data_IF_281373298997
#
_entry.id   IF_281373298997
#
_cell.length_a   1.000
_cell.length_b   1.000
_cell.length_c   1.000
_cell.angle_alpha   90.00
_cell.angle_beta   90.00
_cell.angle_gamma   90.00
#
_symmetry.space_group_name_H-M   'P 1'
#
loop_
_entity.id
_entity.type
_entity.pdbx_description
1 polymer ?
#
# COMPACT_ATOMS: atom_id res chain seq x y z
N UNK A 1 -1.78 -51.61 22.35
CA UNK A 1 -2.23 -49.82 21.62
C UNK A 1 -1.37 -49.37 22.33
N UNK A 2 -0.24 -49.39 21.04
CA UNK A 2 0.71 -48.05 21.50
C UNK A 2 -0.06 -46.35 20.85
N UNK A 3 -0.39 -45.85 22.01
CA UNK A 3 -0.34 -44.00 21.97
C UNK A 3 0.14 -43.40 20.74
N UNK A 4 0.49 -43.71 19.27
CA UNK A 4 1.13 -42.50 18.91
C UNK A 4 0.73 -41.58 18.92
N UNK A 5 0.82 -41.13 19.97
CA UNK A 5 0.63 -39.36 20.01
C UNK A 5 1.71 -38.64 19.23
N UNK A 6 1.89 -38.25 17.88
CA UNK A 6 2.91 -37.67 17.31
C UNK A 6 3.80 -36.43 18.42
N UNK A 7 4.86 -36.78 18.39
CA UNK A 7 5.78 -35.57 19.07
C UNK A 7 5.37 -34.73 18.30
N UNK A 8 4.73 -33.03 18.38
CA UNK A 8 4.95 -32.09 17.98
C UNK A 8 6.16 -31.77 17.59
N UNK A 9 5.97 -31.05 16.31
CA UNK A 9 7.26 -30.73 15.89
C UNK A 9 8.05 -29.25 16.56
N UNK A 10 9.06 -29.30 17.07
CA UNK A 10 9.49 -28.35 17.65
C UNK A 10 9.36 -27.12 16.83
N UNK A 11 8.68 -26.89 15.86
CA UNK A 11 7.96 -25.37 15.42
C UNK A 11 7.14 -25.69 15.70
N UNK A 12 5.64 -26.43 16.39
CA UNK A 12 4.29 -26.22 16.48
C UNK A 12 4.21 -25.17 16.96
N UNK A 13 3.23 -24.51 15.89
CA UNK A 13 2.16 -23.01 16.50
C UNK A 13 1.52 -23.35 17.83
N UNK A 14 1.89 -22.77 18.83
CA UNK A 14 1.24 -22.74 20.26
C UNK A 14 0.24 -21.71 20.39
N UNK A 15 -1.48 -22.12 20.93
CA UNK A 15 -2.07 -21.16 20.86
C UNK A 15 -1.51 -19.84 22.02
N UNK A 16 -1.69 -19.00 22.34
CA UNK A 16 -1.65 -17.36 22.39
C UNK A 16 -1.81 -17.83 24.64
N UNK A 17 -2.96 -18.29 24.71
CA UNK A 17 -3.55 -18.60 25.79
C UNK A 17 -2.52 -19.79 26.56
N UNK A 18 -1.62 -20.76 25.90
CA UNK A 18 -1.02 -21.66 26.22
C UNK A 18 0.65 -20.96 26.28
N UNK A 19 0.72 -19.77 25.92
CA UNK A 19 1.92 -19.63 26.09
C UNK A 19 2.34 -18.98 27.91
N UNK A 20 3.01 -19.89 28.24
CA UNK A 20 3.19 -19.04 30.05
C UNK A 20 3.65 -17.97 29.82
N UNK A 21 3.07 -17.24 30.56
CA UNK A 21 3.42 -15.40 31.59
C UNK A 21 4.79 -15.06 31.56
N UNK A 22 5.80 -15.56 30.23
CA UNK A 22 7.07 -14.82 31.03
C UNK A 22 7.15 -13.58 29.65
N UNK A 23 6.24 -13.45 28.64
CA UNK A 23 5.68 -12.32 28.12
C UNK A 23 5.09 -10.94 28.46
N UNK A 24 5.51 -10.69 29.59
CA UNK A 24 4.84 -9.34 30.52
C UNK A 24 5.59 -8.04 29.68
N UNK A 25 6.69 -7.99 29.24
CA UNK A 25 6.93 -7.26 27.83
C UNK A 25 6.98 -6.64 27.16
N UNK A 26 6.21 -8.06 26.10
CA UNK A 26 5.62 -7.47 25.14
C UNK A 26 4.67 -6.86 24.15
N UNK A 27 4.21 -5.90 24.94
CA UNK A 27 3.26 -4.98 24.47
C UNK A 27 2.89 -4.80 23.15
N UNK A 28 4.12 -4.57 22.25
CA UNK A 28 4.13 -4.53 20.74
C UNK A 28 3.20 -5.50 19.99
N UNK A 29 3.65 -6.92 20.58
CA UNK A 29 3.24 -8.02 19.45
C UNK A 29 1.60 -7.87 20.22
N UNK A 30 1.04 -7.75 21.38
CA UNK A 30 -0.09 -7.87 21.69
C UNK A 30 -1.04 -6.80 20.54
N UNK A 31 -0.31 -5.36 20.76
CA UNK A 31 -1.02 -4.30 19.52
C UNK A 31 -1.05 -4.89 18.27
N UNK A 32 0.10 -5.46 17.46
CA UNK A 32 0.58 -5.85 16.56
C UNK A 32 -1.21 -7.16 16.27
N UNK A 33 -1.49 -8.11 17.06
CA UNK A 33 -2.20 -9.17 17.08
C UNK A 33 -3.43 -8.23 17.13
N UNK A 34 -3.76 -7.87 17.87
CA UNK A 34 -5.51 -6.44 18.25
C UNK A 34 -5.31 -5.97 16.95
N UNK A 35 -4.77 -5.04 15.94
CA UNK A 35 -4.54 -4.71 14.91
C UNK A 35 -4.95 -5.52 13.73
N UNK A 36 -4.11 -6.92 13.88
CA UNK A 36 -4.91 -7.77 12.64
C UNK A 36 -5.60 -8.73 13.23
N UNK A 37 -6.43 -8.56 14.21
CA UNK A 37 -7.46 -9.32 14.84
C UNK A 37 -8.68 -8.14 13.73
N UNK A 38 -8.35 -6.79 13.81
CA UNK A 38 -9.75 -6.25 13.71
C UNK A 38 -9.34 -5.94 12.16
N UNK A 39 -8.51 -5.93 11.81
CA UNK A 39 -7.80 -5.62 10.09
C UNK A 39 -8.45 -6.95 9.22
N UNK A 40 -8.21 -7.83 10.06
CA UNK A 40 -9.05 -9.23 9.37
C UNK A 40 -10.05 -9.44 9.34
N UNK A 41 -10.97 -8.65 10.67
CA UNK A 41 -12.62 -8.78 10.65
C UNK A 41 -13.41 -7.34 9.64
N UNK A 42 -12.47 -6.47 9.23
CA UNK A 42 -12.79 -5.63 8.18
C UNK A 42 -13.18 -5.75 7.02
N UNK A 43 -13.46 -7.37 6.55
CA UNK A 43 -14.37 -7.63 5.24
C UNK A 43 -15.57 -8.29 6.02
N UNK A 44 -15.84 -8.25 7.56
CA UNK A 44 -17.26 -8.91 7.70
C UNK A 44 -18.12 -7.85 9.26
N UNK A 45 -17.42 -6.58 9.63
CA UNK A 45 -17.89 -6.10 10.30
C UNK A 45 -18.28 -4.47 9.82
N UNK A 46 -19.06 -3.99 10.40
CA UNK A 46 -19.32 -2.27 9.84
C UNK A 46 -17.72 -1.81 10.23
N UNK A 47 -17.80 -1.29 9.14
CA UNK A 47 -16.46 -0.13 9.17
C UNK A 47 -16.64 0.65 10.89
N UNK A 48 -17.62 1.38 10.92
CA UNK A 48 -17.09 1.98 12.03
C UNK A 48 -16.99 1.71 13.61
N UNK A 49 -17.50 0.53 13.39
CA UNK A 49 -17.29 -0.17 14.95
C UNK A 49 -15.81 -1.06 14.91
N UNK A 50 -15.16 -1.52 13.99
CA UNK A 50 -14.08 -1.40 13.20
C UNK A 50 -12.88 -0.57 13.94
N UNK A 51 -13.43 0.92 13.06
CA UNK A 51 -12.59 2.38 13.88
C UNK A 51 -12.36 2.25 15.06
N UNK A 52 -14.26 2.25 15.27
CA UNK A 52 -14.17 2.52 16.97
C UNK A 52 -13.26 1.78 17.85
N UNK A 53 -13.34 0.24 17.35
CA UNK A 53 -12.03 -0.85 17.96
C UNK A 53 -11.11 -0.83 18.40
N UNK A 54 -10.51 0.39 17.08
CA UNK A 54 -8.83 0.88 17.17
C UNK A 54 -8.49 2.03 17.63
N UNK A 55 -9.82 3.19 17.75
CA UNK A 55 -9.36 4.21 18.26
C UNK A 55 -8.99 4.15 19.77
N UNK A 56 -10.14 3.58 20.41
CA UNK A 56 -10.06 3.05 21.83
C UNK A 56 -9.01 2.11 22.77
N UNK A 57 -8.55 1.56 21.60
CA UNK A 57 -7.39 0.67 21.83
C UNK A 57 -5.95 1.79 22.32
N UNK A 58 -5.98 1.99 23.47
CA UNK A 58 -5.15 2.88 24.40
C UNK A 58 -3.22 2.99 24.10
N UNK A 59 -3.11 2.23 23.19
CA UNK A 59 -2.08 1.63 22.79
C UNK A 59 -1.37 2.43 22.07
N UNK A 60 -1.55 3.73 21.73
CA UNK A 60 -0.97 4.89 20.60
C UNK A 60 0.37 5.31 21.14
N UNK A 61 1.00 4.81 21.87
CA UNK A 61 2.01 4.99 23.08
C UNK A 61 3.23 5.60 22.59
N UNK A 62 3.63 5.59 21.33
CA UNK A 62 4.88 5.14 20.85
C UNK A 62 5.11 5.20 19.62
N UNK A 63 6.50 5.81 18.68
CA UNK A 63 6.60 5.57 17.80
C UNK A 63 7.10 4.00 17.18
N UNK A 64 7.08 3.25 17.58
CA UNK A 64 7.56 1.72 17.38
C UNK A 64 6.32 1.11 17.35
N UNK A 65 5.65 1.47 17.97
CA UNK A 65 3.88 0.45 17.70
C UNK A 65 3.10 1.36 16.50
N UNK A 66 3.56 2.51 16.23
CA UNK A 66 2.86 3.35 14.65
C UNK A 66 3.76 2.84 13.46
N UNK A 67 5.34 2.36 13.40
CA UNK A 67 6.09 1.26 12.02
C UNK A 67 5.31 0.32 12.26
N UNK A 68 5.20 -0.43 12.96
CA UNK A 68 4.46 -1.98 13.06
C UNK A 68 2.70 -1.94 12.85
N UNK A 69 2.58 -1.24 13.18
CA UNK A 69 1.21 -0.61 12.85
C UNK A 69 0.27 -0.52 11.38
N UNK A 70 1.57 0.50 10.83
CA UNK A 70 1.53 1.20 9.58
C UNK A 70 1.83 -0.48 8.68
N UNK A 71 2.72 -0.86 9.14
CA UNK A 71 3.36 -2.17 8.11
C UNK A 71 2.33 -3.22 8.03
N UNK A 72 1.52 -3.80 8.87
CA UNK A 72 0.37 -4.46 9.22
C UNK A 72 -0.72 -3.85 7.94
N UNK A 73 -1.12 -2.44 8.12
CA UNK A 73 -1.81 -2.01 7.24
C UNK A 73 -1.54 -2.22 5.77
N UNK A 74 -0.23 -1.78 5.44
CA UNK A 74 0.23 -1.72 4.18
C UNK A 74 0.23 -3.15 3.88
N UNK A 75 0.67 -4.02 4.26
CA UNK A 75 0.77 -6.19 4.04
C UNK A 75 -0.66 -6.36 3.54
N UNK A 76 -1.50 -5.65 4.40
CA UNK A 76 -3.53 -6.27 4.01
C UNK A 76 -3.88 -5.56 3.17
N UNK A 77 -3.92 -4.22 2.77
CA UNK A 77 -4.34 -3.30 2.20
C UNK A 77 -3.63 -3.68 0.42
N UNK A 78 -2.07 -4.47 0.74
CA UNK A 78 -1.35 -4.65 -0.46
C UNK A 78 -2.43 -6.17 -1.10
N UNK A 79 -2.37 -6.94 -0.06
CA UNK A 79 -2.83 -7.87 -0.24
C UNK A 79 -4.54 -8.19 -1.08
N UNK A 80 -5.20 -7.24 -0.31
CA UNK A 80 -6.39 -7.21 -0.71
C UNK A 80 -6.73 -6.02 -1.34
N UNK A 81 -6.23 -5.34 -2.76
CA UNK A 81 -6.20 -3.97 -3.19
C UNK A 81 -8.34 -3.59 -3.24
N UNK A 82 -8.91 -4.23 -3.55
CA UNK A 82 -10.73 -4.00 -3.56
C UNK A 82 -10.92 -3.67 -1.86
N UNK A 83 -10.58 -3.53 -1.14
CA UNK A 83 -10.37 -2.88 0.56
C UNK A 83 -9.46 -1.63 0.47
N UNK A 84 -8.82 -0.85 -0.55
CA UNK A 84 -7.68 -0.03 -0.33
C UNK A 84 -8.55 1.08 0.31
N UNK A 85 -9.59 1.64 0.07
CA UNK A 85 -10.28 2.61 0.09
C UNK A 85 -10.83 2.74 1.53
N UNK A 86 -11.00 1.26 2.01
CA UNK A 86 -11.52 1.20 3.44
C UNK A 86 -10.44 1.08 4.45
N UNK A 87 -9.10 0.90 4.14
CA UNK A 87 -7.44 1.19 4.77
C UNK A 87 -7.36 2.38 4.78
N UNK A 88 -7.46 2.80 3.71
CA UNK A 88 -6.58 4.75 3.63
C UNK A 88 -7.96 5.41 4.36
N UNK A 89 -9.10 5.27 4.46
CA UNK A 89 -10.14 5.79 5.50
C UNK A 89 -9.63 5.38 6.66
N UNK A 90 -9.49 4.44 7.29
CA UNK A 90 -8.83 3.85 8.79
C UNK A 90 -7.34 4.74 8.83
N UNK A 91 -6.31 4.80 7.91
CA UNK A 91 -5.70 5.41 8.01
C UNK A 91 -5.85 6.79 8.43
N UNK A 92 -6.57 7.71 7.77
CA UNK A 92 -7.25 8.93 8.09
C UNK A 92 -7.55 9.72 9.78
N UNK A 93 -8.53 8.34 10.10
CA UNK A 93 -9.14 8.29 11.09
C UNK A 93 -8.14 8.25 12.20
N UNK A 94 -6.93 7.37 12.14
CA UNK A 94 -5.98 7.31 12.85
C UNK A 94 -4.81 8.16 13.08
N UNK A 95 -4.84 8.77 12.08
CA UNK A 95 -4.30 10.51 11.77
C UNK A 95 -4.86 11.66 12.35
N UNK A 96 -6.26 11.48 12.57
CA UNK A 96 -7.41 12.32 13.34
C UNK A 96 -7.48 12.46 14.38
N UNK A 97 -7.45 11.37 14.87
CA UNK A 97 -7.00 10.59 16.49
C UNK A 97 -5.97 11.12 16.85
N UNK A 98 -4.76 10.63 16.03
CA UNK A 98 -3.11 11.48 16.46
C UNK A 98 -3.05 12.57 17.10
N UNK A 99 -3.23 13.69 15.72
CA UNK A 99 -3.65 14.84 16.05
C UNK A 99 -4.63 15.88 17.18
N UNK A 100 -5.72 14.63 17.27
CA UNK A 100 -6.58 15.45 18.36
C UNK A 100 -6.22 14.78 19.90
N UNK A 101 -5.11 13.58 20.19
CA UNK A 101 -4.32 13.96 21.14
C UNK A 101 -3.15 14.88 21.45
N UNK A 102 -3.05 15.26 20.64
CA UNK A 102 -2.48 16.88 20.53
C UNK A 102 -0.60 16.44 21.11
N UNK A 103 -0.55 15.72 19.78
CA UNK A 103 1.38 16.03 20.11
C UNK A 103 1.88 17.07 18.97
N UNK A 104 2.65 17.36 19.24
CA UNK A 104 3.40 18.08 17.86
C UNK A 104 3.82 18.03 16.90
N UNK A 105 4.14 16.20 17.31
CA UNK A 105 4.87 15.17 15.99
C UNK A 105 3.84 14.11 15.78
N UNK A 106 3.42 14.35 14.75
CA UNK A 106 2.65 13.19 13.66
C UNK A 106 3.68 12.22 13.52
N UNK A 107 3.58 11.00 14.35
CA UNK A 107 4.31 10.07 13.78
C UNK A 107 4.01 8.96 13.28
N UNK A 108 2.37 9.19 12.73
CA UNK A 108 1.83 7.77 12.10
C UNK A 108 1.94 8.86 10.83
N UNK A 109 1.17 9.95 10.37
CA UNK A 109 1.55 10.69 8.89
C UNK A 109 3.35 9.67 8.41
N UNK A 110 4.39 10.56 8.98
CA UNK A 110 5.80 10.37 8.95
C UNK A 110 6.08 9.09 8.83
N UNK A 111 5.64 8.18 9.54
CA UNK A 111 6.18 6.97 9.02
C UNK A 111 5.35 6.63 8.16
N UNK A 112 3.92 6.75 7.53
CA UNK A 112 3.10 6.56 6.39
C UNK A 112 4.08 6.82 5.18
N UNK A 113 4.41 8.20 5.59
CA UNK A 113 5.18 8.63 4.11
C UNK A 113 6.80 7.97 4.30
N UNK A 114 7.45 7.54 5.18
CA UNK A 114 8.65 6.69 5.14
C UNK A 114 7.94 5.41 4.50
N UNK A 115 7.19 4.72 5.21
CA UNK A 115 7.06 3.08 4.51
C UNK A 115 6.23 3.40 3.26
N UNK A 116 5.91 4.41 2.48
CA UNK A 116 5.70 4.70 0.91
C UNK A 116 7.27 4.63 0.51
N UNK A 117 7.78 5.75 0.69
CA UNK A 117 8.90 5.85 0.47
C UNK A 117 10.16 4.68 0.39
N UNK A 118 10.63 3.72 1.66
CA UNK A 118 11.13 2.40 1.28
C UNK A 118 10.54 1.24 0.16
N UNK A 119 8.92 0.91 0.40
CA UNK A 119 8.35 0.17 -0.14
C UNK A 119 8.84 1.03 -1.96
N UNK A 120 8.74 2.00 -2.19
CA UNK A 120 9.07 2.18 -3.99
C UNK A 120 10.68 2.20 -3.81
N UNK A 121 11.23 2.33 -2.81
CA UNK A 121 12.48 2.32 -3.36
C UNK A 121 13.28 0.69 -3.35
N UNK A 122 12.60 -0.04 -2.63
CA UNK A 122 12.50 -1.61 -3.11
C UNK A 122 12.07 -2.23 -3.86
N UNK A 123 10.96 -1.68 -4.87
CA UNK A 123 11.14 -1.67 -6.05
C UNK A 123 11.84 -1.25 -7.41
N UNK A 124 12.40 0.08 -6.95
CA UNK A 124 13.47 0.13 -8.08
C UNK A 124 14.89 -0.37 -7.82
N UNK A 125 15.11 -0.65 -6.60
CA UNK A 125 16.04 -1.75 -6.09
C UNK A 125 16.27 -3.13 -6.78
N UNK A 126 15.27 -3.46 -6.64
CA UNK A 126 14.97 -5.02 -7.20
C UNK A 126 14.82 -5.34 -8.59
N UNK A 127 14.55 -3.83 -9.20
CA UNK A 127 14.52 -3.58 -10.72
C UNK A 127 16.03 -3.78 -11.06
N UNK A 128 16.87 -3.57 -10.55
CA UNK A 128 18.43 -3.53 -10.75
C UNK A 128 19.35 -4.96 -10.71
N UNK A 129 18.61 -5.87 -9.66
CA UNK A 129 18.81 -7.06 -9.39
C UNK A 129 18.29 -8.13 -10.17
N UNK A 130 19.19 -8.54 -11.35
CA UNK A 130 18.72 -9.63 -12.11
C UNK A 130 18.49 -10.93 -11.45
N UNK A 131 17.64 -11.26 -10.73
CA UNK A 131 18.38 -12.70 -9.93
C UNK A 131 17.02 -13.49 -11.04
N UNK A 132 17.94 -14.63 -12.08
CA UNK A 132 17.78 -15.37 -13.25
C UNK A 132 16.91 -16.74 -12.25
N UNK A 133 16.88 -16.83 -11.50
CA UNK A 133 16.66 -18.03 -10.60
C UNK A 133 15.14 -17.66 -9.85
N UNK A 134 14.69 -16.48 -9.66
CA UNK A 134 13.67 -15.98 -9.24
C UNK A 134 12.80 -17.22 -10.23
N UNK A 135 12.04 -17.98 -8.76
CA UNK A 135 10.59 -18.74 -9.35
C UNK A 135 9.52 -17.92 -9.50
N UNK A 136 8.74 -18.47 -10.78
CA UNK A 136 7.88 -17.43 -11.35
C UNK A 136 6.37 -17.58 -9.94
N UNK A 137 6.19 -18.16 -9.06
CA UNK A 137 5.45 -17.75 -7.72
C UNK A 137 5.88 -16.73 -7.06
N UNK A 138 7.45 -16.71 -7.19
CA UNK A 138 7.78 -14.92 -6.53
C UNK A 138 7.89 -13.67 -7.46
N UNK A 139 7.55 -14.11 -8.83
CA UNK A 139 7.50 -12.69 -10.09
C UNK A 139 5.82 -12.54 -9.50
N UNK A 140 5.52 -13.47 -9.49
CA UNK A 140 3.73 -13.10 -9.46
C UNK A 140 3.50 -12.94 -7.93
N UNK A 141 4.07 -13.13 -6.98
CA UNK A 141 3.63 -12.02 -5.71
C UNK A 141 4.37 -11.04 -5.59
N UNK A 142 5.35 -10.83 -6.69
CA UNK A 142 6.14 -9.17 -6.38
C UNK A 142 5.02 -8.64 -7.26
N UNK A 143 4.84 -8.60 -8.35
CA UNK A 143 3.97 -8.23 -9.36
C UNK A 143 2.40 -7.67 -8.70
N UNK A 144 1.87 -8.93 -7.80
CA UNK A 144 0.78 -8.43 -7.42
C UNK A 144 1.05 -7.61 -6.16
N UNK A 145 1.89 -7.74 -5.63
CA UNK A 145 2.11 -6.92 -3.99
C UNK A 145 2.10 -5.37 -4.77
N UNK A 146 2.99 -4.74 -5.42
CA UNK A 146 3.07 -3.41 -6.80
C UNK A 146 2.19 -3.12 -6.97
N UNK A 147 0.93 -4.06 -7.82
CA UNK A 147 -0.39 -3.43 -7.93
C UNK A 147 -0.78 -3.12 -6.68
N UNK A 148 -1.13 -3.77 -5.51
CA UNK A 148 -1.74 -3.59 -4.44
C UNK A 148 -1.12 -2.05 -3.97
N UNK A 149 0.06 -1.48 -3.75
CA UNK A 149 0.68 -0.53 -3.00
C UNK A 149 0.14 0.22 -3.91
N UNK A 150 0.57 0.36 -5.52
CA UNK A 150 -0.19 1.44 -6.61
C UNK A 150 -1.39 2.02 -5.99
N UNK A 151 -2.62 0.66 -5.80
CA UNK A 151 -3.77 1.01 -5.60
C UNK A 151 -3.82 1.62 -4.21
N UNK A 152 -3.04 1.37 -3.45
CA UNK A 152 -3.31 1.58 -2.01
C UNK A 152 -3.04 3.08 -1.63
N UNK A 153 -1.35 3.30 -2.52
CA UNK A 153 -1.46 4.80 -2.40
C UNK A 153 -1.90 6.14 -3.55
N UNK A 154 -2.74 5.18 -4.09
CA UNK A 154 -4.08 5.99 -5.41
C UNK A 154 -4.99 6.74 -3.51
N UNK A 155 -5.16 5.77 -2.83
CA UNK A 155 -6.43 5.85 -1.99
C UNK A 155 -6.07 6.80 -0.68
N UNK A 156 -5.00 6.40 -0.46
CA UNK A 156 -4.08 7.38 0.43
C UNK A 156 -3.98 8.90 -0.16
N UNK A 157 -4.64 9.03 -1.61
CA UNK A 157 -3.82 10.31 -1.44
C UNK A 157 -5.45 11.22 -2.06
N UNK A 158 -6.30 10.09 -2.74
CA UNK A 158 -7.73 10.56 -2.36
C UNK A 158 -8.49 11.09 -0.99
N UNK A 159 -7.75 10.37 -0.20
CA UNK A 159 -8.08 11.11 1.48
C UNK A 159 -7.13 12.17 1.65
N UNK A 160 -6.43 12.35 0.98
CA UNK A 160 -5.28 13.81 1.45
C UNK A 160 -4.26 13.39 2.37
N UNK A 161 -3.96 11.99 2.57
CA UNK A 161 -2.99 11.80 3.21
C UNK A 161 -1.61 11.61 3.10
N UNK A 162 -1.37 11.89 1.91
CA UNK A 162 -0.35 12.10 0.76
C UNK A 162 -0.25 13.41 0.30
N UNK A 163 0.47 13.79 -0.09
CA UNK A 163 0.36 15.58 -1.04
C UNK A 163 0.99 14.72 -2.62
N UNK A 164 0.94 15.76 -3.37
CA UNK A 164 1.48 15.36 -5.06
C UNK A 164 2.76 14.89 -5.13
N UNK A 165 3.54 15.53 -4.48
CA UNK A 165 4.89 14.93 -4.38
C UNK A 165 5.39 14.13 -4.57
N UNK A 166 4.82 13.15 -3.47
CA UNK A 166 4.91 11.92 -2.86
C UNK A 166 4.91 10.98 -3.88
N UNK A 167 2.95 11.13 -4.71
CA UNK A 167 2.73 10.58 -5.91
C UNK A 167 3.25 11.21 -7.48
N UNK A 168 3.53 12.35 -7.40
CA UNK A 168 5.01 12.25 -8.51
C UNK A 168 6.47 11.96 -8.27
N UNK A 169 6.98 11.41 -6.84
CA UNK A 169 8.17 10.87 -7.25
C UNK A 169 7.88 9.39 -7.08
N UNK A 170 6.73 8.64 -6.94
CA UNK A 170 6.69 6.92 -7.41
C UNK A 170 6.48 7.22 -8.96
N UNK A 171 5.83 7.76 -9.39
CA UNK A 171 5.80 8.30 -11.63
C UNK A 171 6.90 8.03 -11.69
N UNK A 172 7.77 8.97 -11.54
CA UNK A 172 9.29 9.45 -11.82
C UNK A 172 9.88 8.03 -11.90
N UNK A 173 9.75 7.57 -10.29
CA UNK A 173 10.55 5.99 -10.10
C UNK A 173 10.31 5.34 -11.05
N UNK A 174 8.99 4.75 -11.07
CA UNK A 174 8.31 3.62 -12.45
C UNK A 174 8.88 4.21 -13.66
N UNK A 175 8.47 5.36 -14.05
CA UNK A 175 8.87 5.82 -15.45
C UNK A 175 10.37 5.50 -15.59
N UNK A 176 11.80 5.51 -15.28
CA UNK A 176 13.19 5.63 -14.96
C UNK A 176 13.54 4.03 -14.64
N UNK A 177 12.57 3.29 -14.02
CA UNK A 177 12.71 1.70 -13.86
C UNK A 177 12.71 1.24 -15.34
N UNK A 178 11.42 1.99 -15.65
CA UNK A 178 10.92 1.34 -17.39
C UNK A 178 11.89 1.65 -18.36
N UNK A 179 12.39 2.88 -18.08
CA UNK A 179 13.42 3.41 -19.00
C UNK A 179 14.98 2.59 -19.11
N UNK A 180 15.34 1.89 -18.09
CA UNK A 180 16.21 1.57 -17.46
C UNK A 180 16.36 -0.17 -17.93
N UNK A 181 15.24 -0.69 -17.43
CA UNK A 181 15.45 -2.12 -17.39
C UNK A 181 13.90 -2.80 -18.68
N UNK A 182 13.64 -1.85 -19.67
CA UNK A 182 12.50 -2.16 -20.48
C UNK A 182 11.32 -3.26 -20.40
N UNK A 183 11.30 -3.20 -18.65
CA UNK A 183 10.22 -4.17 -18.15
C UNK A 183 8.92 -3.53 -18.04
N UNK A 184 8.25 -4.56 -18.94
CA UNK A 184 6.54 -3.35 -18.88
C UNK A 184 6.00 -3.02 -17.72
N UNK A 185 6.13 -4.09 -16.71
CA UNK A 185 6.01 -3.89 -15.38
C UNK A 185 5.54 -2.56 -15.01
N UNK A 186 6.76 -1.62 -14.88
CA UNK A 186 7.23 -0.24 -14.67
C UNK A 186 6.01 0.59 -15.36
N UNK A 187 5.94 0.50 -16.54
CA UNK A 187 5.39 1.46 -17.06
C UNK A 187 3.55 1.03 -17.31
N UNK A 188 3.13 -0.48 -16.98
CA UNK A 188 2.13 -0.75 -16.24
C UNK A 188 2.08 -0.21 -14.95
N UNK A 189 2.52 0.14 -14.27
CA UNK A 189 2.57 0.89 -13.14
C UNK A 189 2.42 1.80 -12.72
N UNK A 190 3.25 2.79 -14.08
CA UNK A 190 2.63 4.39 -13.92
C UNK A 190 1.62 4.66 -14.66
N UNK A 191 1.11 3.61 -15.53
CA UNK A 191 -0.10 4.09 -16.01
C UNK A 191 -0.92 3.78 -15.00
N UNK A 192 -1.14 2.84 -14.34
CA UNK A 192 -1.75 2.52 -13.73
C UNK A 192 -2.14 3.38 -12.26
N UNK A 193 -0.79 4.23 -11.86
CA UNK A 193 -1.21 5.34 -10.57
C UNK A 193 -1.71 6.26 -11.20
N UNK A 194 -1.00 7.03 -12.38
CA UNK A 194 -2.19 7.93 -13.59
C UNK A 194 -3.43 7.92 -13.22
N UNK A 195 -3.75 6.62 -13.57
CA UNK A 195 -5.59 6.13 -14.07
C UNK A 195 -6.14 6.32 -12.57
N UNK A 196 -5.63 5.56 -11.66
CA UNK A 196 -5.92 5.46 -10.45
C UNK A 196 -6.03 6.79 -9.55
N UNK A 197 -4.82 7.31 -9.46
CA UNK A 197 -4.94 8.79 -8.78
C UNK A 197 -5.03 10.46 -9.45
N UNK A 198 -5.45 10.33 -10.98
CA UNK A 198 -5.65 11.33 -11.63
C UNK A 198 -7.14 11.40 -11.29
N UNK A 199 -8.15 11.64 -11.22
CA UNK A 199 -9.35 11.85 -10.75
C UNK A 199 -9.55 12.71 -8.93
N UNK A 200 -8.61 12.07 -8.52
CA UNK A 200 -8.41 13.17 -7.76
C UNK A 200 -7.44 14.46 -7.45
N UNK A 201 -6.76 14.71 -8.11
CA UNK A 201 -6.42 15.74 -8.56
C UNK A 201 -7.03 17.21 -8.82
N UNK A 202 -6.47 17.90 -7.76
CA UNK A 202 -7.63 19.73 -7.52
C UNK A 202 -7.06 20.46 -8.44
N UNK A 203 -5.68 20.84 -8.33
CA UNK A 203 -5.10 21.63 -8.62
C UNK A 203 -4.42 21.89 -9.86
N UNK A 204 -4.56 23.00 -10.75
CA UNK A 204 -4.12 23.36 -11.93
C UNK A 204 -2.82 22.42 -12.02
N UNK A 205 -1.86 22.58 -11.39
CA UNK A 205 -0.33 22.52 -11.37
C UNK A 205 0.13 21.02 -11.88
N UNK A 206 -0.70 20.32 -10.50
CA UNK A 206 -0.76 18.68 -10.69
C UNK A 206 -1.18 18.30 -11.88
N UNK A 207 -2.72 18.76 -12.20
CA UNK A 207 -3.13 18.32 -13.48
C UNK A 207 -2.01 18.96 -14.93
N UNK A 208 -1.55 19.67 -14.82
CA UNK A 208 -0.95 20.12 -16.04
C UNK A 208 0.27 18.88 -16.05
N UNK A 209 0.73 18.29 -14.69
CA UNK A 209 1.81 17.91 -14.52
C UNK A 209 1.69 16.03 -15.16
N UNK A 210 0.04 15.29 -14.67
CA UNK A 210 -0.33 14.36 -14.69
C UNK A 210 -0.31 14.12 -16.31
N UNK A 211 -0.90 14.93 -17.06
CA UNK A 211 -1.32 15.21 -17.84
C UNK A 211 0.05 15.05 -18.89
N UNK A 212 0.73 15.80 -18.26
CA UNK A 212 2.31 15.91 -19.52
C UNK A 212 3.14 14.04 -18.87
N UNK A 213 2.64 13.68 -17.94
CA UNK A 213 3.20 12.31 -17.92
C UNK A 213 1.89 11.41 -18.67
N UNK A 214 0.85 11.58 -18.61
CA UNK A 214 -0.06 10.61 -19.95
C UNK A 214 0.24 10.67 -21.19
N UNK A 215 0.67 11.83 -21.77
CA UNK A 215 1.01 12.22 -23.07
C UNK A 215 2.54 11.95 -23.18
N UNK A 216 3.55 11.43 -22.03
CA UNK A 216 4.95 10.86 -21.94
C UNK A 216 4.49 9.27 -22.03
N UNK A 217 3.75 8.64 -21.48
CA UNK A 217 3.79 7.31 -21.49
C UNK A 217 3.20 6.63 -23.42
N UNK A 218 2.57 7.81 -24.02
CA UNK A 218 1.88 7.38 -25.29
C UNK A 218 3.49 7.05 -26.31
N UNK A 219 4.36 7.78 -25.78
CA UNK A 219 5.59 7.41 -26.57
C UNK A 219 5.98 6.27 -26.78
N UNK A 220 5.65 5.33 -25.88
CA UNK A 220 5.90 3.79 -25.74
C UNK A 220 4.79 2.95 -26.29
N UNK A 221 4.12 3.43 -27.50
CA UNK A 221 2.68 2.36 -27.66
C UNK A 221 3.13 1.61 -28.70
N UNK A 222 4.31 2.00 -29.66
CA UNK A 222 4.88 1.14 -30.90
C UNK A 222 6.19 -0.11 -30.22
N UNK A 223 6.35 -0.01 -28.89
CA UNK A 223 7.54 -0.63 -28.23
C UNK A 223 6.77 -1.79 -27.34
N UNK A 224 5.43 -1.39 -26.82
CA UNK A 224 4.90 -2.32 -25.62
C UNK A 224 4.13 -3.28 -26.07
N UNK A 225 3.36 -4.05 -25.65
CA UNK A 225 2.29 -5.68 -25.84
C UNK A 225 1.22 -4.87 -25.99
N UNK A 226 0.60 -5.12 -26.59
CA UNK A 226 -0.99 -4.99 -27.01
C UNK A 226 -2.11 -4.26 -25.81
N UNK A 227 -1.74 -5.39 -24.75
CA UNK A 227 -2.36 -4.94 -23.65
C UNK A 227 -2.14 -3.70 -22.51
N UNK A 228 -0.86 -3.32 -22.98
CA UNK A 228 -0.25 -2.13 -22.54
C UNK A 228 -0.88 -1.08 -23.44
N UNK A 229 -0.69 -1.08 -24.69
CA UNK A 229 -1.37 -0.21 -25.29
C UNK A 229 -2.64 0.27 -25.32
N UNK A 230 -3.96 -1.13 -24.85
CA UNK A 230 -5.04 -0.63 -23.89
C UNK A 230 -5.36 -0.02 -23.14
N UNK A 231 -3.67 -0.27 -22.41
CA UNK A 231 -4.41 0.42 -20.88
C UNK A 231 -3.81 2.22 -20.94
N UNK A 232 -2.98 2.29 -22.19
CA UNK A 232 -2.67 3.65 -22.56
C UNK A 232 -3.95 4.36 -23.39
N UNK A 233 -4.98 3.52 -24.09
CA UNK A 233 -5.71 4.21 -24.70
C UNK A 233 -6.64 4.69 -23.71
N UNK A 234 -6.90 3.78 -22.77
CA UNK A 234 -8.04 3.91 -21.62
C UNK A 234 -7.43 5.25 -20.19
N UNK A 235 -6.05 5.86 -20.70
CA UNK A 235 -5.82 6.59 -19.56
C UNK A 235 -5.55 7.73 -20.43
N UNK A 236 -5.77 7.51 -21.93
CA UNK A 236 -6.01 8.65 -22.92
C UNK A 236 -7.37 9.39 -22.62
N UNK A 237 -8.22 8.26 -22.77
CA UNK A 237 -9.86 8.49 -22.79
C UNK A 237 -10.27 8.95 -21.23
N UNK A 238 -9.51 8.61 -20.42
CA UNK A 238 -9.82 9.17 -19.22
C UNK A 238 -8.80 10.99 -18.82
N UNK A 239 -8.24 10.87 -19.46
CA UNK A 239 -7.60 12.34 -19.66
C UNK A 239 -8.62 13.90 -20.13
N UNK A 240 -8.99 12.73 -21.79
CA UNK A 240 -9.61 13.59 -22.60
C UNK A 240 -11.27 13.66 -21.81
N UNK A 241 -11.33 13.02 -20.86
CA UNK A 241 -13.06 13.12 -20.29
C UNK A 241 -12.93 13.87 -19.25
N UNK A 242 -11.76 14.64 -19.24
CA UNK A 242 -11.57 15.92 -18.04
C UNK A 242 -10.91 14.97 -16.49
N UNK A 243 -10.82 13.68 -16.42
CA UNK A 243 -10.55 13.09 -15.33
C UNK A 243 -11.61 12.52 -14.61
N UNK A 244 -12.84 12.47 -15.48
CA UNK A 244 -13.93 11.68 -15.06
C UNK A 244 -14.66 12.97 -14.08
N UNK A 245 -14.02 14.35 -14.46
CA UNK A 245 -14.71 15.31 -13.30
C UNK A 245 -15.85 15.70 -14.30
N UNK A 246 -16.44 15.46 -15.01
CA UNK A 246 -17.48 15.76 -16.21
C UNK A 246 -19.15 14.71 -16.21
N UNK A 247 -19.29 14.25 -15.22
CA UNK A 247 -20.11 12.95 -14.36
C UNK A 247 -20.38 13.64 -13.25
#
# INVERSE_FOLDING_TARGET
>A
MVSLCEKRSENAWVPYFLKHNNDINNNNENIVRAIRGVLNKLATKKFDALVQDLTEIDLWCDKETFIEMISVIFEQAMQSPLYGSLYADLCLKIQQNENDLNKAETWFHRGLVRKIQTLVEAVNEDSNTEIENEDLLRKMKKKRDLIGLIRFISQLFRVNLINFKILENCLVTYVRAYERTKKELFLESAILLLYNAGPFIRDSDGRAKFDGYSSYCEKYRAVVCKRINFMIDDLVNLRESNWGQNV
#
